data_IF_891480446527
#
_entry.id   IF_891480446527
#
_cell.length_a   1.000
_cell.length_b   1.000
_cell.length_c   1.000
_cell.angle_alpha   90.00
_cell.angle_beta   90.00
_cell.angle_gamma   90.00
#
_symmetry.space_group_name_H-M   'P 1'
#
loop_
_entity.id
_entity.type
_entity.pdbx_description
1 polymer ?
#
# COMPACT_ATOMS: atom_id res chain seq x y z
N UNK A 1 -1.26 -24.27 15.22
CA UNK A 1 -1.45 -23.50 14.43
C UNK A 1 -0.39 -23.30 13.54
N UNK A 2 -1.03 -23.70 12.00
CA UNK A 2 0.30 -23.13 11.10
C UNK A 2 0.69 -21.46 11.60
N UNK A 3 1.16 -21.09 11.65
CA UNK A 3 1.78 -19.97 11.82
C UNK A 3 2.11 -18.68 10.64
N UNK A 4 2.06 -19.82 9.45
CA UNK A 4 2.59 -19.17 8.49
C UNK A 4 1.81 -19.56 7.00
N UNK A 5 1.47 -18.70 6.44
CA UNK A 5 0.89 -18.60 4.84
C UNK A 5 1.49 -19.67 3.62
N UNK A 6 1.25 -20.26 2.95
CA UNK A 6 2.19 -21.18 1.56
C UNK A 6 2.59 -20.07 1.10
N UNK A 7 2.16 -19.19 0.81
CA UNK A 7 2.25 -17.78 -0.52
C UNK A 7 1.97 -16.96 0.06
N UNK A 8 2.12 -15.92 -1.15
CA UNK A 8 0.90 -14.53 -1.19
C UNK A 8 -0.84 -14.87 -1.39
N UNK A 9 -0.59 -15.56 -2.61
CA UNK A 9 -2.39 -16.00 -3.20
C UNK A 9 -3.18 -16.28 -1.75
N UNK A 10 -2.74 -17.67 -1.22
CA UNK A 10 -3.28 -18.18 0.15
C UNK A 10 -3.57 -16.85 1.01
N UNK A 11 -2.43 -16.45 1.35
CA UNK A 11 -2.54 -14.84 2.42
C UNK A 11 -3.64 -13.90 2.11
N UNK A 12 -3.73 -13.50 0.64
CA UNK A 12 -4.54 -13.09 0.52
C UNK A 12 -6.29 -13.15 0.01
N UNK A 13 -6.56 -14.85 -0.24
CA UNK A 13 -7.76 -15.31 0.00
C UNK A 13 -8.32 -15.15 1.60
N UNK A 14 -7.27 -15.46 2.70
CA UNK A 14 -7.63 -15.32 3.81
C UNK A 14 -8.03 -14.22 4.22
N UNK A 15 -7.81 -13.25 3.51
CA UNK A 15 -8.05 -12.20 4.14
C UNK A 15 -8.95 -11.58 3.11
N UNK A 16 -9.17 -11.52 2.44
CA UNK A 16 -10.78 -11.30 1.77
C UNK A 16 -11.75 -12.41 2.64
N UNK A 17 -11.98 -13.26 3.15
CA UNK A 17 -12.93 -13.60 3.45
C UNK A 17 -13.02 -12.91 5.26
N UNK A 18 -12.36 -12.22 5.60
CA UNK A 18 -12.36 -11.38 6.51
C UNK A 18 -12.55 -9.77 6.02
N UNK A 19 -13.22 -9.80 4.74
CA UNK A 19 -13.11 -8.29 4.11
C UNK A 19 -14.49 -8.33 3.73
N UNK A 20 -15.78 -9.28 3.79
CA UNK A 20 -16.63 -9.71 2.85
C UNK A 20 -17.69 -8.78 3.10
N UNK A 21 -17.79 -7.90 4.10
CA UNK A 21 -18.65 -6.74 4.71
C UNK A 21 -18.78 -5.89 3.18
N UNK A 22 -17.60 -5.56 2.73
CA UNK A 22 -17.25 -4.73 1.40
C UNK A 22 -17.36 -5.27 -0.15
N UNK A 23 -18.17 -6.57 -0.11
CA UNK A 23 -18.18 -7.12 -1.03
C UNK A 23 -19.25 -6.12 -2.25
N UNK A 24 -18.51 -5.86 -2.68
CA UNK A 24 -19.87 -5.08 -4.54
C UNK A 24 -20.28 -3.75 -3.97
N UNK A 25 -19.22 -3.15 -3.09
CA UNK A 25 -19.15 -1.50 -2.54
C UNK A 25 -19.04 -1.06 -3.65
N UNK A 26 -20.15 0.36 -4.03
CA UNK A 26 -20.48 1.01 -5.05
C UNK A 26 -19.11 1.88 -5.31
N UNK A 27 -19.19 2.38 -4.46
CA UNK A 27 -17.81 3.16 -4.85
C UNK A 27 -16.51 2.71 -4.15
N UNK A 28 -16.44 1.29 -3.75
CA UNK A 28 -15.19 0.77 -3.24
C UNK A 28 -14.33 0.45 -4.37
N UNK A 29 -12.62 0.90 -4.26
CA UNK A 29 -11.49 -0.10 -4.53
C UNK A 29 -10.58 -0.67 -3.63
N UNK A 30 -10.18 -1.38 -4.26
CA UNK A 30 -8.34 -2.41 -4.12
C UNK A 30 -7.37 -1.31 -4.63
N UNK A 31 -6.36 -1.06 -3.27
CA UNK A 31 -5.45 -0.79 -4.13
C UNK A 31 -4.22 -1.07 -3.48
N UNK A 32 -3.15 -2.02 -4.12
CA UNK A 32 -2.21 -2.48 -3.72
C UNK A 32 -0.56 -1.93 -3.38
N UNK A 33 -0.11 -1.57 -2.17
CA UNK A 33 1.72 -1.57 -2.43
C UNK A 33 2.31 -2.59 -3.06
N UNK A 34 3.01 -2.11 -4.07
CA UNK A 34 3.92 -2.77 -4.90
C UNK A 34 5.14 -2.99 -4.08
N UNK A 35 5.70 -4.48 -4.45
CA UNK A 35 5.37 -5.34 -5.44
C UNK A 35 4.66 -6.56 -4.74
N UNK A 36 4.93 -6.63 -3.40
CA UNK A 36 4.41 -7.93 -2.87
C UNK A 36 3.03 -7.53 -2.47
N UNK A 37 2.64 -6.48 -2.28
CA UNK A 37 1.03 -6.65 -1.95
C UNK A 37 -0.03 -6.66 -2.89
N UNK A 38 0.45 -6.45 -4.17
CA UNK A 38 -0.36 -7.14 -6.16
C UNK A 38 -0.78 -8.50 -5.44
N UNK A 39 -0.38 -9.34 -5.61
CA UNK A 39 -0.61 -11.00 -5.74
C UNK A 39 -1.88 -10.73 -4.08
N UNK A 40 -1.50 -10.36 -3.25
CA UNK A 40 -2.73 -10.56 -2.26
C UNK A 40 -4.04 -9.60 -2.32
N UNK A 41 -3.48 -8.26 -3.01
CA UNK A 41 -4.66 -7.23 -3.27
C UNK A 41 -5.37 -7.97 -4.60
N UNK A 42 -4.89 -8.91 -5.46
CA UNK A 42 -5.49 -9.22 -6.50
C UNK A 42 -6.63 -10.13 -6.10
N UNK A 43 -6.33 -11.19 -4.98
CA UNK A 43 -7.19 -12.34 -4.54
C UNK A 43 -8.39 -11.51 -3.59
N UNK A 44 -8.14 -10.47 -2.95
CA UNK A 44 -8.60 -9.82 -2.31
C UNK A 44 -9.79 -8.75 -3.12
N UNK A 45 -9.72 -7.74 -4.50
CA UNK A 45 -10.38 -7.31 -5.36
C UNK A 45 -11.27 -8.64 -5.69
N UNK A 46 -10.44 -9.53 -6.31
CA UNK A 46 -11.31 -10.91 -7.12
C UNK A 46 -12.71 -11.51 -6.28
N UNK A 47 -12.72 -11.84 -5.46
CA UNK A 47 -13.42 -11.89 -3.96
C UNK A 47 -14.46 -10.92 -3.95
N UNK A 48 -14.02 -9.71 -3.38
CA UNK A 48 -15.11 -8.98 -3.23
C UNK A 48 -15.90 -7.82 -4.38
N UNK A 49 -15.08 -8.42 -5.54
CA UNK A 49 -15.77 -8.02 -6.64
C UNK A 49 -15.54 -6.06 -6.79
N UNK A 50 -14.49 -5.75 -6.63
CA UNK A 50 -13.86 -4.78 -6.37
C UNK A 50 -12.62 -4.12 -7.70
N UNK A 51 -12.64 -3.13 -8.36
CA UNK A 51 -11.48 -2.49 -8.78
C UNK A 51 -10.18 -2.61 -8.36
N UNK A 52 -9.86 -2.79 -8.75
CA UNK A 52 -8.07 -3.45 -8.48
C UNK A 52 -7.11 -2.24 -9.12
N UNK A 53 -6.07 -1.64 -8.19
CA UNK A 53 -5.17 -0.88 -9.02
C UNK A 53 -3.84 -0.84 -7.96
N UNK A 54 -3.09 -0.05 -7.88
CA UNK A 54 -1.80 0.42 -7.18
C UNK A 54 -1.60 1.36 -6.45
N UNK A 55 -1.09 1.58 -5.21
CA UNK A 55 -0.85 2.84 -4.78
C UNK A 55 0.63 3.14 -4.60
N UNK A 56 0.91 3.67 -5.74
CA UNK A 56 2.36 4.62 -6.22
C UNK A 56 2.78 5.64 -4.82
N UNK A 57 3.66 5.15 -3.88
CA UNK A 57 3.91 6.00 -3.25
C UNK A 57 5.24 5.97 -3.04
N UNK A 58 5.85 7.03 -2.76
CA UNK A 58 7.44 6.96 -2.00
C UNK A 58 8.02 8.31 -0.82
N UNK A 59 8.62 7.30 0.17
CA UNK A 59 8.97 8.27 1.31
C UNK A 59 9.75 9.33 0.77
N UNK A 60 10.11 10.47 1.22
CA UNK A 60 11.25 11.12 1.57
C UNK A 60 11.66 10.87 3.10
N UNK A 61 12.66 10.54 2.81
CA UNK A 61 13.54 9.89 4.28
C UNK A 61 14.18 11.13 4.04
N UNK A 62 15.02 11.51 5.33
CA UNK A 62 15.58 12.08 6.09
C UNK A 62 17.19 11.95 5.69
N UNK A 63 18.01 12.83 5.42
CA UNK A 63 19.20 12.10 5.04
C UNK A 63 19.91 11.64 6.19
N UNK A 64 20.65 10.09 5.38
CA UNK A 64 21.37 9.39 7.25
C UNK A 64 20.35 8.86 8.07
N UNK A 65 18.98 9.21 7.89
CA UNK A 65 18.01 8.63 8.79
C UNK A 65 17.19 8.15 7.90
N UNK A 66 17.27 6.49 7.40
CA UNK A 66 16.67 5.75 6.88
C UNK A 66 14.77 5.55 7.50
N UNK A 67 15.09 5.35 8.68
CA UNK A 67 13.88 4.99 9.46
C UNK A 67 12.94 6.31 9.20
N UNK A 68 13.42 7.62 9.37
CA UNK A 68 12.49 8.68 9.52
C UNK A 68 12.31 9.85 8.35
N UNK A 69 11.43 9.87 7.99
CA UNK A 69 10.55 10.58 6.48
C UNK A 69 9.89 11.83 7.02
N UNK A 70 10.59 12.66 6.52
CA UNK A 70 10.34 14.45 6.01
C UNK A 70 9.10 14.50 4.99
N UNK A 71 8.66 13.58 4.57
CA UNK A 71 7.75 13.56 3.83
C UNK A 71 7.27 12.46 3.07
N UNK A 72 6.21 12.41 1.69
CA UNK A 72 6.07 11.55 0.88
C UNK A 72 5.66 11.95 -0.38
N UNK A 73 5.64 11.19 -1.40
CA UNK A 73 5.16 11.55 -3.22
C UNK A 73 4.03 10.66 -3.26
N UNK A 74 3.54 10.68 -4.20
CA UNK A 74 2.41 9.76 -4.89
C UNK A 74 2.40 10.47 -6.40
N UNK A 75 1.91 9.35 -7.40
CA UNK A 75 1.61 9.80 -8.73
C UNK A 75 0.46 11.19 -8.57
N UNK A 76 0.01 11.41 -9.51
CA UNK A 76 -0.88 12.94 -9.86
C UNK A 76 -0.16 14.11 -9.21
N UNK A 77 1.40 14.04 -8.83
CA UNK A 77 1.75 15.14 -8.21
C UNK A 77 1.75 15.48 -6.90
N UNK A 78 0.98 14.78 -5.69
CA UNK A 78 1.04 14.76 -4.72
C UNK A 78 2.19 14.62 -3.69
N UNK A 79 2.65 15.70 -3.38
CA UNK A 79 3.50 15.82 -2.82
C UNK A 79 2.95 16.35 -1.01
N UNK A 80 3.13 15.51 0.23
CA UNK A 80 3.18 15.56 1.72
C UNK A 80 4.66 16.06 2.52
N UNK A 81 4.33 16.85 2.98
CA UNK A 81 5.60 17.44 3.72
C UNK A 81 5.35 16.78 5.34
N UNK A 82 6.08 16.47 6.45
CA UNK A 82 5.98 16.76 7.72
C UNK A 82 6.80 18.01 8.31
N UNK A 83 6.63 19.12 8.59
CA UNK A 83 7.12 20.48 8.83
C UNK A 83 7.61 20.27 10.22
N UNK A 84 7.13 19.14 10.96
CA UNK A 84 8.52 19.04 12.75
C UNK A 84 9.22 18.34 12.36
N UNK A 85 9.09 17.49 11.54
CA UNK A 85 10.39 16.67 10.97
C UNK A 85 11.52 17.48 10.60
N UNK A 86 11.07 18.28 9.25
CA UNK A 86 11.77 19.49 8.44
C UNK A 86 12.68 20.27 10.16
N UNK A 87 11.81 20.85 10.65
CA UNK A 87 12.25 21.43 11.62
C UNK A 87 13.21 21.14 13.07
N UNK A 88 12.88 19.81 13.36
CA UNK A 88 13.62 19.16 14.39
C UNK A 88 15.27 18.77 13.46
N UNK A 89 15.27 18.16 12.33
CA UNK A 89 16.26 17.73 11.80
C UNK A 89 16.92 19.09 11.04
N UNK A 90 16.47 20.02 11.29
CA UNK A 90 17.14 21.13 10.25
C UNK A 90 17.46 21.19 8.70
N UNK A 91 16.32 20.40 8.09
CA UNK A 91 16.37 20.35 6.94
C UNK A 91 16.61 21.56 5.96
N UNK A 92 17.09 21.95 5.09
CA UNK A 92 17.10 22.59 4.35
C UNK A 92 15.87 22.71 3.37
N UNK A 93 15.40 23.64 2.29
CA UNK A 93 14.25 23.67 1.40
C UNK A 93 15.19 22.92 -0.05
N UNK A 94 16.49 23.08 0.08
CA UNK A 94 17.19 22.37 -1.00
C UNK A 94 17.42 21.02 -1.04
N UNK A 95 17.66 20.66 0.10
CA UNK A 95 17.87 19.08 0.57
C UNK A 95 16.66 18.29 0.70
N UNK A 96 15.37 19.09 0.88
CA UNK A 96 13.97 18.37 0.37
C UNK A 96 14.03 18.45 -0.99
N UNK A 97 14.23 19.19 -2.03
CA UNK A 97 13.90 19.60 -3.35
C UNK A 97 15.29 18.00 -4.35
N UNK A 98 16.19 18.25 -3.49
CA UNK A 98 16.77 16.85 -4.05
C UNK A 98 16.35 15.82 -4.06
N UNK A 99 15.74 15.24 -2.23
CA UNK A 99 15.50 14.09 -2.54
C UNK A 99 14.50 13.74 -2.77
N UNK A 100 13.26 14.89 -2.76
CA UNK A 100 12.12 14.98 -3.80
C UNK A 100 12.09 14.71 -5.42
N UNK A 101 12.97 14.94 -6.24
CA UNK A 101 13.58 14.93 -7.50
C UNK A 101 13.53 13.03 -7.67
N UNK A 102 14.90 13.05 -6.69
CA UNK A 102 15.08 11.42 -6.92
C UNK A 102 14.49 10.58 -6.66
N UNK A 103 13.17 11.10 -5.53
CA UNK A 103 12.22 9.85 -5.33
C UNK A 103 11.01 9.70 -6.67
N UNK A 104 11.10 11.05 -7.11
CA UNK A 104 9.75 11.05 -8.37
C UNK A 104 10.72 10.30 -9.59
N UNK A 105 11.64 10.51 -9.85
CA UNK A 105 12.02 9.89 -11.30
C UNK A 105 11.87 8.61 -10.91
N UNK A 106 12.29 8.01 -9.65
CA UNK A 106 11.68 6.29 -9.65
C UNK A 106 10.44 6.00 -9.42
N UNK A 107 9.73 6.82 -8.68
CA UNK A 107 7.99 7.09 -8.91
C UNK A 107 7.36 6.76 -10.21
N UNK A 108 7.95 7.69 -10.86
CA UNK A 108 7.37 8.05 -12.78
C UNK A 108 8.12 6.37 -13.10
N UNK A 109 9.28 6.50 -12.69
CA UNK A 109 9.41 5.02 -13.73
C UNK A 109 9.11 3.82 -13.47
N UNK A 110 8.29 3.70 -12.21
CA UNK A 110 6.89 2.51 -11.63
C UNK A 110 5.95 2.65 -12.21
N UNK A 111 5.61 4.24 -12.61
CA UNK A 111 4.05 4.25 -13.10
C UNK A 111 4.38 3.95 -14.53
N UNK A 112 5.45 4.12 -15.37
CA UNK A 112 5.71 4.10 -16.71
C UNK A 112 5.41 2.30 -16.93
N UNK A 113 6.35 1.45 -15.98
CA UNK A 113 6.39 0.13 -16.13
C UNK A 113 4.84 -0.21 -15.76
N UNK A 114 3.99 -0.26 -14.48
CA UNK A 114 2.92 -0.97 -13.86
C UNK A 114 1.67 -0.16 -14.76
N UNK A 115 1.87 0.77 -15.51
CA UNK A 115 0.17 1.89 -16.03
C UNK A 115 0.32 1.87 -16.98
N UNK A 116 1.32 2.22 -17.81
CA UNK A 116 1.28 2.66 -19.00
C UNK A 116 1.28 4.37 -18.96
N UNK A 117 -0.34 3.98 -20.08
CA UNK A 117 -0.98 5.25 -20.71
C UNK A 117 -2.40 5.16 -20.20
N UNK A 118 -2.51 4.19 -18.93
CA UNK A 118 -3.88 4.60 -17.87
C UNK A 118 -3.96 5.61 -17.18
N UNK A 119 -5.21 5.87 -17.04
CA UNK A 119 -5.25 7.38 -15.94
C UNK A 119 -5.05 6.73 -14.48
N UNK A 120 -4.28 7.34 -13.61
CA UNK A 120 -4.73 7.35 -12.24
C UNK A 120 -6.43 6.85 -11.74
N UNK A 121 -6.11 6.15 -10.64
CA UNK A 121 -7.50 5.84 -9.85
C UNK A 121 -8.11 7.06 -9.16
N UNK A 122 -9.37 7.16 -9.71
CA UNK A 122 -10.35 8.91 -8.76
C UNK A 122 -9.94 8.09 -7.97
N UNK A 123 -9.43 8.85 -6.72
CA UNK A 123 -9.74 8.26 -4.78
C UNK A 123 -10.22 8.74 -4.29
N UNK A 124 -11.16 10.36 -4.61
CA UNK A 124 -12.32 11.04 -3.98
C UNK A 124 -13.33 10.22 -3.78
N UNK A 125 -14.14 10.59 -2.80
CA UNK A 125 -15.04 9.83 -1.83
C UNK A 125 -15.04 8.68 -2.48
N UNK A 126 -13.95 7.69 -2.47
CA UNK A 126 -14.11 6.02 -2.26
C UNK A 126 -13.88 5.90 -1.11
N UNK A 127 -14.32 4.46 -1.08
CA UNK A 127 -13.85 3.64 0.14
C UNK A 127 -12.18 2.85 -0.31
N UNK A 128 -11.80 3.06 0.38
CA UNK A 128 -10.57 1.97 -0.06
C UNK A 128 -9.94 1.22 0.79
N UNK A 129 -9.78 0.26 0.28
CA UNK A 129 -8.87 -0.77 0.82
C UNK A 129 -7.33 -0.92 0.58
N UNK A 130 -6.70 -0.47 1.57
CA UNK A 130 -4.83 -0.39 0.94
C UNK A 130 -4.40 -2.18 1.17
N UNK A 131 -3.94 -2.76 0.60
CA UNK A 131 -3.33 -3.77 0.90
C UNK A 131 -1.66 -4.42 0.24
N UNK A 132 -1.27 -4.52 0.95
CA UNK A 132 0.04 -4.91 1.29
C UNK A 132 -0.09 -6.95 1.76
N UNK A 133 1.38 -7.46 1.64
CA UNK A 133 2.27 -8.54 1.79
C UNK A 133 2.32 -8.47 3.24
N UNK A 134 2.44 -7.51 3.87
CA UNK A 134 2.70 -7.58 5.60
C UNK A 134 3.29 -5.90 5.63
N UNK A 135 3.10 -5.71 7.16
CA UNK A 135 3.58 -4.68 7.54
C UNK A 135 4.52 -4.67 8.72
N UNK A 136 6.04 -4.24 7.90
CA UNK A 136 7.15 -4.44 9.29
C UNK A 136 7.01 -2.84 10.14
N UNK A 137 7.30 -1.24 9.87
CA UNK A 137 7.42 -0.66 9.94
C UNK A 137 6.03 0.62 9.98
N UNK A 138 5.16 0.48 9.13
CA UNK A 138 4.04 1.08 8.62
C UNK A 138 4.35 2.56 7.93
N UNK A 139 5.47 2.49 7.72
CA UNK A 139 6.34 3.88 7.21
C UNK A 139 5.69 4.25 5.93
N UNK A 140 5.52 3.17 4.88
CA UNK A 140 5.10 3.09 3.71
C UNK A 140 2.89 3.32 3.45
N UNK A 141 2.16 2.88 4.55
CA UNK A 141 1.16 2.36 4.83
C UNK A 141 1.03 4.04 4.95
N UNK A 142 1.91 4.64 6.19
CA UNK A 142 1.27 5.65 6.85
C UNK A 142 1.67 7.22 5.43
N UNK A 143 2.61 6.98 4.47
CA UNK A 143 2.81 7.78 3.34
C UNK A 143 1.52 7.98 2.49
N UNK A 144 0.91 6.38 2.69
CA UNK A 144 -0.13 5.86 1.35
C UNK A 144 -1.73 6.64 2.25
N UNK A 145 -1.98 6.52 3.69
CA UNK A 145 -2.84 7.03 4.03
C UNK A 145 -2.68 8.90 4.33
N UNK A 146 -1.59 9.07 4.91
CA UNK A 146 -1.19 10.85 4.57
C UNK A 146 -1.85 11.68 2.80
N UNK A 147 -1.30 10.73 1.94
CA UNK A 147 -2.13 10.56 0.54
C UNK A 147 -3.49 10.75 0.03
N UNK A 148 -4.20 9.40 0.65
CA UNK A 148 -5.71 9.49 0.50
C UNK A 148 -6.00 10.12 1.12
N UNK A 149 -6.03 10.49 2.17
CA UNK A 149 -6.43 11.66 3.61
C UNK A 149 -5.94 12.99 2.15
N UNK A 150 -5.25 13.62 1.82
CA UNK A 150 -5.38 14.40 0.87
C UNK A 150 -6.02 14.87 -0.14
N UNK A 151 -6.07 13.26 -0.95
CA UNK A 151 -6.64 12.66 -2.39
C UNK A 151 -8.18 12.98 -1.88
N UNK A 152 -9.30 13.10 -0.19
CA UNK A 152 -10.39 12.87 -0.14
C UNK A 152 -10.81 11.79 0.07
N UNK A 153 -10.75 10.50 0.22
CA UNK A 153 -10.85 8.92 0.32
C UNK A 153 -12.11 9.15 1.47
N UNK A 154 -13.34 9.24 1.02
CA UNK A 154 -14.29 8.89 1.96
C UNK A 154 -14.20 7.97 3.16
N UNK A 155 -13.22 6.70 3.23
CA UNK A 155 -12.91 5.31 3.80
C UNK A 155 -11.54 4.96 3.33
N UNK A 156 -10.50 5.07 4.79
CA UNK A 156 -9.52 3.95 4.41
C UNK A 156 -9.21 2.91 5.36
N UNK A 157 -9.51 1.84 4.47
CA UNK A 157 -9.24 0.51 5.46
C UNK A 157 -7.72 -0.55 4.79
N UNK A 158 -7.07 -0.59 5.99
CA UNK A 158 -5.84 -1.36 5.83
C UNK A 158 -5.93 -2.93 6.11
N UNK A 159 -5.64 -3.69 4.83
CA UNK A 159 -5.98 -5.09 5.39
C UNK A 159 -4.62 -5.36 4.33
N UNK A 160 -3.96 -6.45 5.85
CA UNK A 160 -2.79 -6.97 5.57
C UNK A 160 -2.93 -8.34 6.09
N UNK A 161 -1.99 -9.51 5.77
CA UNK A 161 -1.58 -10.72 6.34
C UNK A 161 -1.09 -10.40 7.85
N UNK A 162 0.05 -10.24 8.17
CA UNK A 162 0.99 -10.33 8.89
C UNK A 162 1.34 -8.23 9.51
N UNK A 163 1.67 -8.15 10.54
CA UNK A 163 1.82 -7.02 10.99
C UNK A 163 2.22 -6.97 12.94
N UNK A 164 3.13 -6.15 13.08
CA UNK A 164 3.59 -6.32 14.81
C UNK A 164 2.18 -5.54 15.34
N UNK A 165 1.76 -5.85 16.83
CA UNK A 165 0.58 -5.49 17.39
C UNK A 165 1.20 -3.61 17.60
N UNK A 166 2.16 -3.28 17.71
CA UNK A 166 2.71 -1.83 18.16
C UNK A 166 2.00 -1.06 17.26
N UNK A 167 2.40 -1.94 15.24
CA UNK A 167 2.19 -1.10 14.36
C UNK A 167 0.58 -0.81 14.09
N UNK A 168 -0.24 -2.15 14.03
CA UNK A 168 -1.64 -1.94 14.40
C UNK A 168 -2.02 -0.84 15.37
N UNK A 169 -1.41 -1.33 16.33
CA UNK A 169 -2.51 0.05 17.21
C UNK A 169 -2.00 1.36 16.84
N UNK A 170 -0.98 2.34 15.84
CA UNK A 170 -0.54 2.96 16.10
C UNK A 170 -1.40 3.21 14.44
N UNK A 171 -1.20 2.38 13.78
CA UNK A 171 -1.81 2.79 12.06
C UNK A 171 -4.08 2.62 12.40
N UNK A 172 -4.08 2.20 13.51
CA UNK A 172 -5.84 1.93 13.53
C UNK A 172 -6.34 3.44 14.21
N UNK A 173 -5.17 4.69 14.76
CA UNK A 173 -5.28 5.52 15.25
C UNK A 173 -5.96 6.70 13.70
N UNK A 174 -5.35 6.16 12.53
CA UNK A 174 -5.27 7.16 11.09
C UNK A 174 -6.24 6.90 10.11
N UNK A 175 -6.80 5.35 10.16
CA UNK A 175 -7.55 5.07 9.11
C UNK A 175 -9.03 4.65 10.19
N UNK A 176 -10.05 4.31 9.18
CA UNK A 176 -11.67 3.73 9.46
C UNK A 176 -11.51 2.55 10.09
N UNK A 177 -10.49 1.21 9.66
CA UNK A 177 -10.29 0.66 9.71
C UNK A 177 -9.34 -0.28 9.43
N UNK A 178 -8.46 -1.62 10.94
CA UNK A 178 -7.65 -2.40 10.10
C UNK A 178 -8.04 -3.62 10.61
N UNK A 179 -7.71 -4.35 9.29
CA UNK A 179 -7.87 -5.32 8.83
C UNK A 179 -6.34 -6.79 8.82
N UNK A 180 -5.79 -7.26 9.88
CA UNK A 180 -4.59 -7.99 10.00
C UNK A 180 -4.87 -9.76 10.92
N UNK A 181 -4.67 -10.29 9.71
CA UNK A 181 -4.64 -12.08 10.09
C UNK A 181 -3.64 -12.38 11.29
N UNK A 182 -2.74 -11.89 10.98
CA UNK A 182 -1.54 -12.55 12.69
C UNK A 182 -0.68 -10.95 12.92
N UNK A 183 -0.83 -11.33 14.08
CA UNK A 183 -0.33 -10.28 14.74
C UNK A 183 0.80 -10.60 16.28
N UNK A 184 2.04 -10.86 15.19
CA UNK A 184 2.91 -11.44 16.28
C UNK A 184 3.81 -10.05 16.88
N UNK A 185 4.30 -10.57 18.18
CA UNK A 185 5.00 -9.42 19.33
C UNK A 185 6.76 -8.98 18.62
N UNK A 186 7.15 -10.06 18.31
CA UNK A 186 8.52 -10.14 17.37
C UNK A 186 8.78 -10.75 15.75
N UNK A 187 8.21 -9.51 15.18
CA UNK A 187 8.37 -9.54 13.83
C UNK A 187 10.01 -8.84 13.06
N UNK A 188 10.77 -10.10 12.87
CA UNK A 188 11.90 -9.41 12.33
C UNK A 188 12.01 -9.59 10.56
N UNK A 189 11.29 -10.00 9.93
CA UNK A 189 11.02 -9.77 8.66
C UNK A 189 9.63 -10.85 8.46
N UNK A 190 9.23 -9.90 6.98
CA UNK A 190 7.74 -10.04 6.12
C UNK A 190 7.79 -11.59 6.29
N UNK A 191 9.00 -11.90 5.40
CA UNK A 191 9.13 -13.15 4.55
C UNK A 191 8.91 -14.73 5.41
N UNK A 192 9.58 -14.41 6.77
CA UNK A 192 9.31 -15.21 8.18
C UNK A 192 7.58 -16.12 8.19
N UNK A 193 6.54 -15.01 7.60
CA UNK A 193 5.74 -15.36 7.73
C UNK A 193 5.12 -16.74 6.33
N UNK A 194 5.74 -16.05 5.21
CA UNK A 194 5.31 -17.04 4.15
C UNK A 194 6.17 -18.17 3.99
N UNK A 195 5.90 -19.23 3.70
CA UNK A 195 6.53 -20.78 3.25
C UNK A 195 7.01 -20.14 1.79
N UNK A 196 6.49 -19.67 0.63
CA UNK A 196 6.85 -19.37 0.00
C UNK A 196 6.81 -17.77 0.17
N UNK A 197 7.98 -17.12 -0.47
CA UNK A 197 8.30 -15.55 -0.23
C UNK A 197 9.19 -14.80 -1.62
N UNK A 198 9.37 -15.91 -2.66
CA UNK A 198 9.69 -15.30 -3.76
C UNK A 198 9.79 -14.17 -4.28
N UNK A 199 10.37 -13.26 -4.74
CA UNK A 199 10.45 -11.94 -5.42
C UNK A 199 9.21 -11.64 -6.34
N UNK A 200 8.13 -10.79 -5.63
CA UNK A 200 7.41 -10.58 -7.01
C UNK A 200 7.63 -9.71 -7.85
N UNK A 201 7.83 -9.88 -9.01
CA UNK A 201 7.88 -9.49 -10.21
C UNK A 201 7.42 -8.17 -11.14
N UNK A 202 8.70 -7.00 -11.50
CA UNK A 202 7.88 -6.35 -12.31
C UNK A 202 6.55 -6.99 -13.61
N UNK A 203 6.61 -7.50 -14.13
CA UNK A 203 5.70 -8.56 -14.98
C UNK A 203 4.60 -9.60 -14.50
N UNK A 204 4.68 -9.79 -13.32
CA UNK A 204 3.50 -10.79 -12.58
C UNK A 204 2.86 -9.48 -11.66
N UNK A 205 3.53 -8.22 -11.39
CA UNK A 205 2.59 -7.22 -11.11
C UNK A 205 1.35 -6.91 -12.41
N UNK A 206 2.31 -6.79 -13.65
CA UNK A 206 1.25 -6.15 -14.65
C UNK A 206 0.36 -7.03 -14.97
N UNK A 207 0.78 -8.19 -15.06
CA UNK A 207 0.02 -9.18 -15.50
C UNK A 207 -1.33 -9.63 -14.71
N UNK A 208 -1.49 -9.58 -13.30
CA UNK A 208 -2.31 -9.42 -12.21
C UNK A 208 -3.63 -8.04 -12.26
N UNK A 209 -2.71 -6.87 -12.20
CA UNK A 209 -3.42 -5.79 -12.60
C UNK A 209 -4.17 -5.86 -13.96
N UNK A 210 -3.51 -6.27 -15.52
CA UNK A 210 -4.25 -6.64 -16.69
C UNK A 210 -5.96 -8.11 -16.23
N UNK A 211 -5.13 -8.73 -15.86
CA UNK A 211 -5.92 -10.05 -15.23
C UNK A 211 -7.50 -9.15 -14.26
N UNK A 212 -7.33 -8.73 -13.34
CA UNK A 212 -8.02 -7.45 -12.64
C UNK A 212 -9.03 -6.61 -13.53
N UNK A 213 -8.18 -5.97 -14.30
CA UNK A 213 -9.39 -5.36 -15.47
C UNK A 213 -10.09 -6.10 -16.08
N UNK A 214 -9.62 -7.16 -16.89
CA UNK A 214 -10.67 -7.85 -17.43
C UNK A 214 -11.76 -8.44 -16.73
N UNK A 215 -11.56 -8.60 -15.64
CA UNK A 215 -12.54 -9.10 -14.43
C UNK A 215 -13.94 -8.36 -14.45
N UNK A 216 -13.06 -7.05 -14.38
CA UNK A 216 -13.97 -5.78 -14.24
C UNK A 216 -14.78 -5.37 -15.26
N UNK A 217 -14.29 -5.72 -16.11
CA UNK A 217 -15.49 -5.31 -17.57
C UNK A 217 -16.46 -6.43 -18.61
N UNK A 218 -16.28 -7.83 -17.54
CA UNK A 218 -16.93 -8.94 -17.65
C UNK A 218 -18.52 -8.69 -16.95
N UNK A 219 -18.12 -8.66 -15.99
CA UNK A 219 -18.97 -8.67 -14.41
C UNK A 219 -20.00 -7.31 -14.22
#
# INVERSE_FOLDING_TARGET
>A
MNSRFHNRTEAGQQLAEKLKSYKNQENGVVLALPRGGVPVAYEVAKKLNLPLDICLVRKLGVPNHRELAMGAIALGGVRILNTDVINWSNISPQMIEEVTRTEQQELHRREQVYRGDQPFPKIYNQTVILVDDGIATGSTIKAAIAIMKKQQAKKIIIAVPVAPPSVCQELRQEVDELVCLTMPEHMNSISLWYDDFSQTTDQEVCSLLFLAHEYSMTH
#
